data_IF_614596260666
#
_entry.id   IF_614596260666
#
_cell.length_a   1.000
_cell.length_b   1.000
_cell.length_c   1.000
_cell.angle_alpha   90.00
_cell.angle_beta   90.00
_cell.angle_gamma   90.00
#
_symmetry.space_group_name_H-M   'P 1'
#
loop_
_entity.id
_entity.type
_entity.pdbx_description
1 polymer ?
#
# COMPACT_ATOMS: atom_id res chain seq x y z
N UNK A 1 -49.54 -10.36 -16.68
CA UNK A 1 -48.03 -10.79 -16.76
C UNK A 1 -48.08 -10.34 -14.76
N UNK A 2 -47.78 -11.92 -14.30
CA UNK A 2 -47.90 -11.84 -13.10
C UNK A 2 -47.24 -10.72 -12.05
N UNK A 3 -47.71 -10.02 -11.27
CA UNK A 3 -47.27 -9.26 -10.02
C UNK A 3 -46.17 -10.02 -9.79
N UNK A 4 -46.10 -11.18 -9.27
CA UNK A 4 -45.07 -12.11 -8.49
C UNK A 4 -43.87 -12.31 -9.62
N UNK A 5 -44.09 -12.45 -10.89
CA UNK A 5 -42.60 -12.41 -11.61
C UNK A 5 -41.95 -10.87 -11.50
N UNK A 6 -42.76 -9.57 -11.31
CA UNK A 6 -41.93 -8.32 -11.37
C UNK A 6 -41.34 -8.59 -10.31
N UNK A 7 -42.23 -8.61 -8.82
CA UNK A 7 -41.54 -8.86 -7.84
C UNK A 7 -40.41 -9.50 -7.08
N UNK A 8 -40.12 -11.06 -7.97
CA UNK A 8 -39.17 -11.77 -7.52
C UNK A 8 -38.12 -10.86 -8.67
N UNK A 9 -37.95 -10.58 -9.47
CA UNK A 9 -36.90 -10.25 -10.50
C UNK A 9 -36.28 -8.96 -9.74
N UNK A 10 -37.28 -7.77 -9.03
CA UNK A 10 -36.90 -7.06 -8.21
C UNK A 10 -35.83 -7.06 -7.17
N UNK A 11 -36.74 -8.09 -6.36
CA UNK A 11 -36.04 -9.00 -5.19
C UNK A 11 -34.34 -9.51 -5.43
N UNK A 12 -34.82 -10.33 -6.81
CA UNK A 12 -33.21 -11.13 -7.01
C UNK A 12 -32.09 -9.84 -7.50
N UNK A 13 -32.18 -8.81 -7.77
CA UNK A 13 -31.63 -7.91 -9.05
C UNK A 13 -31.34 -7.02 -7.56
N UNK A 14 -31.83 -6.78 -6.16
CA UNK A 14 -31.51 -5.88 -4.74
C UNK A 14 -30.72 -7.32 -4.54
N UNK A 15 -30.72 -8.34 -4.13
CA UNK A 15 -30.20 -9.26 -3.66
C UNK A 15 -28.59 -9.56 -4.10
N UNK A 16 -28.55 -9.38 -5.62
CA UNK A 16 -27.42 -9.65 -6.35
C UNK A 16 -26.41 -8.33 -5.86
N UNK A 17 -27.01 -7.19 -5.88
CA UNK A 17 -26.11 -5.58 -5.05
C UNK A 17 -25.89 -5.87 -4.50
N UNK A 18 -26.57 -6.20 -3.22
CA UNK A 18 -26.20 -6.35 -2.35
C UNK A 18 -25.07 -7.32 -1.78
N UNK A 19 -25.01 -8.47 -2.32
CA UNK A 19 -23.98 -9.28 -2.40
C UNK A 19 -22.61 -8.84 -3.11
N UNK A 20 -22.63 -8.17 -4.35
CA UNK A 20 -21.77 -7.43 -4.88
C UNK A 20 -21.09 -6.41 -4.21
N UNK A 21 -22.07 -5.43 -3.27
CA UNK A 21 -21.61 -4.14 -2.81
C UNK A 21 -20.95 -5.08 -1.40
N UNK A 22 -21.25 -6.43 -0.64
CA UNK A 22 -20.48 -6.80 0.15
C UNK A 22 -19.34 -7.40 -0.35
N UNK A 23 -19.07 -8.36 -1.31
CA UNK A 23 -17.84 -8.66 -1.76
C UNK A 23 -16.95 -7.62 -1.73
N UNK A 24 -17.35 -6.66 -2.71
CA UNK A 24 -16.32 -5.61 -3.01
C UNK A 24 -15.67 -5.02 -1.28
N UNK A 25 -17.03 -4.61 -0.44
CA UNK A 25 -16.32 -4.09 0.92
C UNK A 25 -15.49 -4.93 1.79
N UNK A 26 -15.59 -6.48 1.16
CA UNK A 26 -14.92 -7.32 1.84
C UNK A 26 -13.56 -7.74 1.08
N UNK A 27 -13.16 -6.90 -0.11
CA UNK A 27 -12.10 -7.26 -0.54
C UNK A 27 -11.53 -5.70 -0.52
N UNK A 28 -11.89 -4.94 -0.31
CA UNK A 28 -11.22 -3.42 0.07
C UNK A 28 -10.22 -3.53 1.11
N UNK A 29 -9.13 -3.20 1.08
CA UNK A 29 -8.35 -3.20 2.03
C UNK A 29 -8.12 -1.90 2.84
N UNK A 30 -8.89 -2.34 4.23
CA UNK A 30 -9.26 -1.57 4.88
C UNK A 30 -8.13 -0.84 5.93
N UNK A 31 -7.60 0.69 5.62
CA UNK A 31 -6.60 0.92 6.25
C UNK A 31 -7.00 0.34 7.68
N UNK A 32 -5.83 0.16 8.19
CA UNK A 32 -5.83 -0.29 9.52
C UNK A 32 -5.86 0.69 10.81
N UNK A 33 -7.25 1.25 11.31
CA UNK A 33 -7.53 2.37 11.98
C UNK A 33 -6.09 2.67 12.60
N UNK A 34 -5.62 3.90 12.18
CA UNK A 34 -4.45 4.41 12.81
C UNK A 34 -4.53 4.42 14.18
N UNK A 35 -4.28 3.21 14.76
CA UNK A 35 -4.44 3.28 16.66
C UNK A 35 -4.04 5.21 17.14
N UNK A 36 -4.85 5.50 17.75
CA UNK A 36 -4.86 6.93 18.10
C UNK A 36 -4.09 6.58 19.03
N UNK A 37 -3.08 7.23 19.28
CA UNK A 37 -1.99 7.38 20.64
C UNK A 37 -2.50 7.39 21.72
N UNK A 38 -3.48 6.25 22.11
CA UNK A 38 -4.13 7.17 23.69
C UNK A 38 -3.34 7.35 24.73
N UNK A 39 -2.76 8.18 25.26
CA UNK A 39 -1.74 9.04 25.98
C UNK A 39 -1.28 8.14 26.92
N UNK A 40 -0.10 7.47 26.59
CA UNK A 40 0.51 6.89 28.40
C UNK A 40 0.71 7.96 28.54
N UNK A 41 0.55 8.86 29.89
CA UNK A 41 1.12 9.48 30.73
C UNK A 41 2.45 8.48 31.27
N UNK A 42 3.79 8.73 31.02
CA UNK A 42 4.81 9.87 32.30
C UNK A 42 6.27 9.51 31.31
N UNK A 43 7.22 10.53 32.12
CA UNK A 43 7.48 11.36 32.22
C UNK A 43 8.46 12.07 31.22
N UNK A 44 9.32 13.74 31.93
CA UNK A 44 9.69 14.25 30.87
C UNK A 44 11.17 14.27 30.21
N UNK A 45 11.48 15.47 29.09
CA UNK A 45 13.15 15.90 28.95
C UNK A 45 13.96 14.78 28.54
N UNK A 46 14.54 14.84 27.04
CA UNK A 46 15.10 14.83 26.25
C UNK A 46 15.39 15.22 25.12
N UNK A 47 16.11 16.47 24.87
CA UNK A 47 16.26 17.85 23.94
C UNK A 47 16.16 17.45 22.72
N UNK A 48 15.48 17.69 21.82
CA UNK A 48 15.23 17.79 20.33
C UNK A 48 15.51 18.92 20.04
N UNK A 49 17.05 19.59 19.85
CA UNK A 49 16.98 20.32 19.46
C UNK A 49 16.18 21.17 17.85
N UNK A 50 15.79 22.52 17.61
CA UNK A 50 15.51 22.44 16.27
C UNK A 50 16.65 22.39 15.33
N UNK A 51 16.12 22.12 14.10
CA UNK A 51 17.15 22.24 12.48
C UNK A 51 15.93 22.61 11.87
N UNK A 52 16.39 24.12 11.63
CA UNK A 52 15.69 24.61 10.97
C UNK A 52 16.51 24.25 9.63
N UNK A 53 16.15 24.34 8.52
CA UNK A 53 17.37 25.07 7.27
C UNK A 53 17.44 23.94 6.51
N UNK A 54 17.64 23.48 5.55
CA UNK A 54 17.81 23.70 4.04
C UNK A 54 16.59 22.96 2.92
N UNK A 55 16.05 23.86 2.37
CA UNK A 55 15.68 23.65 1.27
C UNK A 55 16.59 23.15 0.06
N UNK A 56 16.55 21.82 -0.48
CA UNK A 56 17.52 21.56 -1.34
C UNK A 56 16.01 21.80 -3.04
N UNK A 57 16.18 22.37 -3.02
CA UNK A 57 15.71 22.86 -4.70
C UNK A 57 16.09 21.56 -5.68
N UNK A 58 15.05 20.87 -5.62
CA UNK A 58 15.48 19.18 -6.93
C UNK A 58 15.08 19.99 -8.32
N UNK A 59 16.05 20.05 -9.41
CA UNK A 59 15.52 20.80 -10.68
C UNK A 59 14.57 19.34 -11.07
N UNK A 60 13.41 20.70 -11.31
CA UNK A 60 12.01 20.29 -12.22
C UNK A 60 12.50 20.13 -13.10
N UNK A 61 13.56 18.57 -13.67
CA UNK A 61 13.54 18.30 -14.97
C UNK A 61 13.59 16.81 -15.14
N UNK A 62 12.32 16.17 -15.02
CA UNK A 62 12.14 15.21 -16.06
C UNK A 62 10.70 13.98 -15.36
N UNK A 63 10.04 14.25 -16.21
CA UNK A 63 8.82 14.19 -16.12
C UNK A 63 7.66 13.20 -15.70
N UNK A 64 6.60 12.90 -15.33
CA UNK A 64 5.87 11.94 -14.53
C UNK A 64 5.21 10.87 -15.10
N UNK A 65 5.97 9.53 -15.14
CA UNK A 65 5.53 8.33 -15.09
C UNK A 65 4.95 7.95 -13.85
N UNK A 66 4.99 7.69 -12.68
CA UNK A 66 4.74 7.27 -11.64
C UNK A 66 3.09 7.13 -11.43
N UNK A 67 2.41 8.15 -11.64
CA UNK A 67 1.24 8.00 -11.49
C UNK A 67 0.15 6.97 -11.89
N UNK A 68 0.78 6.90 -13.21
CA UNK A 68 -0.35 5.85 -14.32
C UNK A 68 0.54 4.95 -14.35
N UNK A 69 1.79 3.98 -14.61
CA UNK A 69 2.77 3.30 -14.18
C UNK A 69 2.04 2.31 -12.95
N UNK A 70 1.63 2.70 -12.05
CA UNK A 70 2.44 2.53 -10.61
C UNK A 70 1.31 1.05 -10.03
N UNK A 71 0.69 0.52 -11.49
CA UNK A 71 -0.25 -0.75 -11.57
C UNK A 71 0.83 -1.91 -12.01
N UNK A 72 1.66 -1.25 -12.81
CA UNK A 72 2.45 -2.12 -13.72
C UNK A 72 3.63 -3.02 -13.05
N UNK A 73 3.52 -4.60 -13.09
CA UNK A 73 4.72 -5.33 -12.26
C UNK A 73 6.21 -5.04 -13.17
N UNK A 74 6.26 -3.86 -14.58
CA UNK A 74 7.59 -4.00 -14.92
C UNK A 74 8.68 -3.37 -14.23
N UNK A 75 9.19 -3.41 -14.73
CA UNK A 75 11.01 -2.87 -13.89
C UNK A 75 11.22 -1.74 -14.11
N UNK A 76 10.90 -0.67 -12.79
CA UNK A 76 10.88 1.18 -13.04
C UNK A 76 12.14 1.28 -14.07
N UNK A 77 12.38 2.02 -15.02
CA UNK A 77 13.43 2.53 -15.84
C UNK A 77 13.88 3.26 -15.29
N UNK A 78 13.36 4.44 -14.17
CA UNK A 78 14.52 5.28 -13.15
C UNK A 78 14.12 4.71 -11.90
N UNK A 79 14.95 5.10 -10.94
CA UNK A 79 14.70 5.11 -9.15
C UNK A 79 13.67 5.53 -9.35
N UNK A 80 12.58 4.76 -8.52
CA UNK A 80 11.62 5.11 -7.30
C UNK A 80 11.61 6.47 -6.53
N UNK A 81 11.02 6.80 -6.65
CA UNK A 81 10.57 8.37 -5.15
C UNK A 81 10.45 7.04 -4.02
N UNK A 82 10.50 7.67 -2.98
CA UNK A 82 10.13 7.27 -1.43
C UNK A 82 8.65 6.93 -1.34
N UNK A 83 8.03 7.94 -1.86
CA UNK A 83 6.09 8.36 -2.16
C UNK A 83 5.88 6.74 -2.96
N UNK A 84 6.33 6.78 -4.19
CA UNK A 84 6.18 5.78 -5.43
C UNK A 84 6.58 4.18 -5.10
N UNK A 85 7.77 4.49 -4.05
CA UNK A 85 8.38 2.89 -3.36
C UNK A 85 7.43 2.43 -1.96
N UNK A 86 6.38 3.50 -1.65
CA UNK A 86 5.39 3.07 -0.37
C UNK A 86 4.29 2.64 -1.37
N UNK A 87 3.80 3.48 -2.36
CA UNK A 87 2.25 3.04 -3.19
C UNK A 87 2.54 1.19 -4.01
N UNK A 88 4.03 1.09 -4.62
CA UNK A 88 4.09 -0.09 -4.90
C UNK A 88 4.14 -1.18 -3.85
N UNK A 89 4.59 -1.03 -2.90
CA UNK A 89 4.79 -2.06 -1.62
C UNK A 89 3.06 -2.26 -1.48
N UNK A 90 2.21 -1.24 -1.50
CA UNK A 90 1.20 -1.13 -0.67
C UNK A 90 0.45 -2.09 -2.38
N UNK A 91 0.33 -1.85 -3.63
CA UNK A 91 -0.29 -2.59 -4.48
C UNK A 91 0.05 -3.54 -5.14
N UNK A 92 1.71 -4.35 -4.69
CA UNK A 92 2.06 -5.62 -4.89
C UNK A 92 2.22 -5.73 -3.83
N UNK A 93 1.27 -6.17 -2.83
CA UNK A 93 1.64 -6.88 -1.46
C UNK A 93 1.52 -8.08 -1.54
N UNK A 94 0.65 -8.60 -2.69
CA UNK A 94 0.47 -10.45 -2.69
C UNK A 94 1.54 -11.13 -4.01
N UNK A 95 1.80 -10.43 -4.62
CA UNK A 95 2.84 -11.20 -5.50
C UNK A 95 4.13 -10.63 -5.32
N UNK A 96 5.29 -10.99 -6.02
CA UNK A 96 6.72 -10.71 -5.58
C UNK A 96 6.94 -10.48 -7.50
N UNK A 97 7.06 -9.37 -7.95
CA UNK A 97 7.47 -8.64 -9.36
C UNK A 97 8.49 -7.71 -9.30
N UNK A 98 9.24 -7.04 -10.45
CA UNK A 98 10.11 -6.74 -10.45
C UNK A 98 10.27 -5.07 -9.77
N UNK A 99 9.11 -4.65 -9.80
CA UNK A 99 8.77 -2.81 -9.27
C UNK A 99 8.44 -3.41 -7.99
N UNK A 100 8.26 -4.16 -6.85
CA UNK A 100 8.59 -4.49 -6.05
C UNK A 100 9.23 -4.66 -5.38
N UNK A 101 10.56 -5.37 -5.61
CA UNK A 101 12.19 -5.68 -5.52
C UNK A 101 12.44 -4.44 -5.39
N UNK A 102 12.58 -3.60 -6.95
CA UNK A 102 12.77 -2.10 -6.67
C UNK A 102 12.34 -1.38 -5.79
N UNK A 103 10.87 -1.43 -5.37
CA UNK A 103 10.50 -0.65 -4.59
C UNK A 103 11.28 -0.89 -2.89
N UNK A 104 11.65 -2.08 -2.47
CA UNK A 104 11.97 -2.72 -1.62
C UNK A 104 13.68 -1.82 -1.52
N UNK A 105 14.32 -2.34 -2.72
CA UNK A 105 15.72 -1.63 -2.76
C UNK A 105 15.52 -0.43 -2.34
N UNK A 106 14.73 0.20 -3.02
CA UNK A 106 14.68 1.83 -2.77
C UNK A 106 14.42 2.22 -1.49
N UNK A 107 13.58 1.95 -0.55
CA UNK A 107 13.30 2.00 1.14
C UNK A 107 14.26 1.34 1.53
N UNK A 108 15.25 0.29 1.04
CA UNK A 108 15.91 0.26 2.16
C UNK A 108 17.48 0.83 1.53
N UNK A 109 18.13 1.33 0.61
CA UNK A 109 18.38 2.47 0.65
C UNK A 109 18.54 3.63 1.27
N UNK A 110 17.68 3.70 1.27
CA UNK A 110 16.54 4.98 2.35
C UNK A 110 16.57 4.62 3.38
N UNK A 111 17.28 4.06 4.26
CA UNK A 111 17.04 3.74 5.77
C UNK A 111 15.45 3.05 6.17
N UNK A 112 14.40 3.48 5.24
CA UNK A 112 13.09 3.28 6.02
C UNK A 112 12.58 2.24 6.29
N UNK A 113 13.39 0.47 5.43
CA UNK A 113 13.18 -0.42 5.94
C UNK A 113 14.05 -1.56 5.52
N UNK A 114 14.45 -2.28 6.90
CA UNK A 114 15.18 -3.02 6.84
C UNK A 114 15.05 -4.62 6.38
N UNK A 115 15.72 -5.31 5.91
CA UNK A 115 15.32 -6.47 5.14
C UNK A 115 15.48 -7.80 6.81
N UNK A 116 14.06 -8.30 6.83
CA UNK A 116 14.04 -9.55 8.17
C UNK A 116 15.23 -10.35 7.76
N UNK A 117 15.85 -10.28 8.20
CA UNK A 117 16.77 -11.59 7.93
C UNK A 117 16.65 -12.97 8.53
N UNK A 118 16.10 -12.89 9.43
CA UNK A 118 14.92 -13.69 10.13
C UNK A 118 14.22 -14.48 9.30
N UNK A 119 13.82 -13.99 7.84
CA UNK A 119 12.65 -14.85 6.78
C UNK A 119 13.70 -15.89 5.92
N UNK A 120 14.68 -15.69 5.65
CA UNK A 120 15.66 -16.17 4.91
C UNK A 120 15.53 -18.02 4.91
N UNK A 121 14.95 -18.51 6.35
CA UNK A 121 15.09 -20.37 6.73
C UNK A 121 14.29 -20.98 6.04
N UNK A 122 12.95 -20.37 5.96
CA UNK A 122 11.70 -20.59 5.57
C UNK A 122 11.21 -21.39 4.54
N UNK A 123 12.26 -21.20 3.66
CA UNK A 123 12.28 -22.54 2.10
C UNK A 123 12.55 -23.46 1.91
N UNK A 124 13.44 -23.73 2.75
CA UNK A 124 14.20 -24.84 2.84
C UNK A 124 14.04 -26.47 3.44
N UNK A 125 12.88 -26.70 3.74
CA UNK A 125 12.25 -27.95 4.29
C UNK A 125 11.32 -28.75 3.03
N UNK A 126 11.90 -29.98 2.30
CA UNK A 126 11.19 -30.60 1.66
C UNK A 126 10.64 -31.79 3.00
N UNK A 127 9.76 -32.50 2.96
CA UNK A 127 9.13 -33.01 3.63
C UNK A 127 7.61 -33.81 2.60
#
# INVERSE_FOLDING_TARGET
MDSWHVMSSVVSVLVGCAIAVVIIGCLWPGDAPQRVPSARRTPPHRNRRPRHGSGVLVPLETGYPASWTAWTCDLPRAPLTLADAHQAMRHHREHDCARKRAAFATLIAAGRMTPDSSRRYRWAEPW
#
